data_IF_284629715957
#
_entry.id   IF_284629715957
#
_cell.length_a   1.000
_cell.length_b   1.000
_cell.length_c   1.000
_cell.angle_alpha   90.00
_cell.angle_beta   90.00
_cell.angle_gamma   90.00
#
_symmetry.space_group_name_H-M   'P 1'
#
loop_
_entity.id
_entity.type
_entity.pdbx_description
1 polymer ?
#
# COMPACT_ATOMS: atom_id res chain seq x y z
N UNK A 1 -19.42 -11.53 -1.62
CA UNK A 1 -18.86 -9.81 -2.19
C UNK A 1 -17.88 -10.09 -0.84
N UNK A 2 -17.33 -10.99 0.21
CA UNK A 2 -16.36 -10.63 1.51
C UNK A 2 -15.26 -10.40 1.07
N UNK A 3 -14.39 -11.32 -0.16
CA UNK A 3 -13.09 -11.35 -0.76
C UNK A 3 -12.67 -9.91 -0.84
N UNK A 4 -13.94 -9.05 -1.71
CA UNK A 4 -13.26 -7.57 -2.80
C UNK A 4 -12.94 -7.02 -1.56
N UNK A 5 -14.13 -6.72 -0.51
CA UNK A 5 -14.27 -5.52 0.88
C UNK A 5 -13.01 -5.91 1.42
N UNK A 6 -12.30 -7.06 2.15
CA UNK A 6 -11.39 -7.06 3.18
C UNK A 6 -9.83 -6.85 1.87
N UNK A 7 -9.73 -6.87 0.75
CA UNK A 7 -8.99 -6.29 -0.35
C UNK A 7 -9.10 -5.24 -0.30
N UNK A 8 -10.01 -4.34 -0.66
CA UNK A 8 -10.28 -3.06 -0.56
C UNK A 8 -9.61 -2.05 0.81
N UNK A 9 -10.35 -3.23 1.65
CA UNK A 9 -9.73 -2.70 3.30
C UNK A 9 -7.97 -2.39 3.40
N UNK A 10 -7.46 -3.42 2.71
CA UNK A 10 -6.14 -3.95 3.09
C UNK A 10 -5.76 -2.76 1.96
N UNK A 11 -6.26 -2.41 1.37
CA UNK A 11 -5.51 -1.88 -0.09
C UNK A 11 -5.65 -0.09 0.75
N UNK A 12 -6.46 0.32 1.59
CA UNK A 12 -7.09 1.33 2.08
C UNK A 12 -5.90 1.66 3.80
N UNK A 13 -5.77 0.61 3.56
CA UNK A 13 -4.44 0.86 5.00
C UNK A 13 -2.91 0.93 4.73
N UNK A 14 -2.89 0.69 3.24
CA UNK A 14 -1.68 0.95 2.44
C UNK A 14 -1.62 2.24 1.61
N UNK A 15 -2.81 2.54 1.07
CA UNK A 15 -2.89 4.01 0.78
C UNK A 15 -2.54 4.88 1.77
N UNK A 16 -3.03 4.73 2.86
CA UNK A 16 -2.57 6.14 3.99
C UNK A 16 -1.39 5.89 4.41
N UNK A 17 -0.51 4.53 4.15
CA UNK A 17 1.12 5.25 4.30
C UNK A 17 1.84 5.88 3.43
N UNK A 18 1.50 5.01 2.22
CA UNK A 18 2.17 5.66 0.79
C UNK A 18 1.53 6.97 0.40
N UNK A 19 0.53 7.06 0.87
CA UNK A 19 0.25 9.18 0.45
C UNK A 19 1.31 9.73 2.00
N UNK A 20 1.42 9.16 2.77
CA UNK A 20 1.63 9.94 3.84
C UNK A 20 3.14 10.19 3.69
N UNK A 21 3.81 9.07 3.08
CA UNK A 21 5.14 9.37 2.73
C UNK A 21 5.43 9.77 1.49
N UNK A 22 4.79 9.61 0.90
CA UNK A 22 4.95 10.47 -0.89
C UNK A 22 4.33 12.39 -0.23
N UNK A 23 3.73 12.49 0.76
CA UNK A 23 3.56 13.87 0.70
C UNK A 23 4.73 14.71 1.40
N UNK A 24 5.20 13.72 1.92
CA UNK A 24 6.64 14.41 2.58
C UNK A 24 8.06 14.87 1.01
N UNK A 25 7.79 14.41 -0.06
CA UNK A 25 7.85 15.08 -1.24
C UNK A 25 8.17 16.40 -1.70
N UNK A 26 6.46 16.58 -1.10
CA UNK A 26 6.01 18.00 -1.24
C UNK A 26 6.31 18.83 -0.30
N UNK A 27 6.91 18.61 0.76
CA UNK A 27 7.55 19.67 2.13
C UNK A 27 8.84 20.07 1.62
N UNK A 28 9.64 19.44 0.27
CA UNK A 28 11.07 19.64 0.16
C UNK A 28 10.47 20.35 -1.25
N UNK A 29 9.75 20.97 -1.79
CA UNK A 29 9.56 22.04 -2.67
C UNK A 29 9.66 20.68 -4.01
N UNK A 30 9.77 19.50 -4.04
CA UNK A 30 9.27 18.39 -5.00
C UNK A 30 8.03 19.08 -5.44
N UNK A 31 7.69 18.84 -6.62
CA UNK A 31 6.64 19.06 -8.07
C UNK A 31 5.90 17.28 -7.80
N UNK A 32 4.61 17.85 -8.45
CA UNK A 32 3.53 16.80 -8.53
C UNK A 32 3.84 15.69 -8.82
N UNK A 33 5.07 15.98 -10.28
CA UNK A 33 5.23 14.70 -11.11
C UNK A 33 6.31 13.75 -10.04
N UNK A 34 7.05 14.72 -8.93
CA UNK A 34 7.99 13.66 -7.77
C UNK A 34 7.14 13.11 -6.61
N UNK A 35 6.22 13.74 -6.67
CA UNK A 35 4.84 12.58 -5.56
C UNK A 35 4.28 12.00 -6.57
N UNK A 36 4.10 11.85 -7.49
CA UNK A 36 3.30 10.62 -8.20
C UNK A 36 4.98 9.58 -8.32
N UNK A 37 6.09 10.01 -8.58
CA UNK A 37 7.05 9.29 -8.65
C UNK A 37 7.40 8.17 -7.23
N UNK A 38 7.17 9.37 -6.17
CA UNK A 38 7.45 8.68 -4.78
C UNK A 38 6.59 7.77 -4.18
N UNK A 39 4.91 7.99 -4.75
CA UNK A 39 3.61 7.60 -4.32
C UNK A 39 3.69 5.82 -5.19
N UNK A 40 4.18 6.13 -6.43
CA UNK A 40 4.51 4.63 -7.23
C UNK A 40 5.58 3.55 -6.89
N UNK A 41 6.79 4.45 -6.44
CA UNK A 41 8.29 3.56 -5.91
C UNK A 41 8.10 3.65 -4.31
N UNK A 42 9.04 4.39 -4.06
CA UNK A 42 9.43 4.49 -2.35
C UNK A 42 8.40 4.50 -1.56
N UNK A 43 6.99 4.77 -1.60
CA UNK A 43 6.41 4.97 -0.61
C UNK A 43 5.31 3.55 -0.99
N UNK A 44 5.52 2.66 -1.75
CA UNK A 44 4.76 1.73 -1.90
C UNK A 44 6.10 0.75 -1.20
N UNK A 45 7.17 0.18 -1.66
CA UNK A 45 8.40 -0.19 -0.86
C UNK A 45 8.02 -0.04 0.69
N UNK A 46 7.91 1.27 1.02
CA UNK A 46 7.88 1.77 2.34
C UNK A 46 6.40 1.09 3.40
N UNK A 47 5.36 1.01 2.21
CA UNK A 47 4.51 0.18 2.67
C UNK A 47 5.08 -1.43 3.09
N UNK A 48 5.35 -1.86 2.09
CA UNK A 48 5.79 -3.48 2.13
C UNK A 48 6.67 -3.55 3.40
N UNK A 49 7.91 -2.64 3.65
CA UNK A 49 8.26 -2.91 4.57
C UNK A 49 7.47 -2.68 6.07
N UNK A 50 6.78 -1.73 6.34
CA UNK A 50 6.11 -1.23 7.31
C UNK A 50 5.05 -2.44 7.50
N UNK A 51 4.64 -3.48 6.64
CA UNK A 51 3.57 -4.51 7.35
C UNK A 51 4.59 -5.35 7.66
N UNK A 52 5.79 -5.79 6.57
CA UNK A 52 6.89 -6.99 6.87
C UNK A 52 6.71 -7.00 8.24
N UNK A 53 7.32 -5.31 9.22
CA UNK A 53 8.11 -5.21 10.26
C UNK A 53 7.23 -5.53 11.43
N UNK A 54 5.51 -4.34 11.30
CA UNK A 54 4.83 -4.26 12.33
C UNK A 54 3.60 -5.16 12.40
N UNK A 55 3.51 -5.58 11.21
CA UNK A 55 2.00 -6.04 10.82
C UNK A 55 2.26 -7.26 10.50
N UNK A 56 3.04 -8.26 10.75
CA UNK A 56 3.35 -9.57 11.07
C UNK A 56 1.49 -10.20 10.97
N UNK A 57 0.94 -10.06 12.46
CA UNK A 57 0.12 -10.63 12.86
C UNK A 57 -1.26 -10.47 11.47
N UNK A 58 -1.50 -9.45 11.17
CA UNK A 58 -2.29 -9.18 10.32
C UNK A 58 -2.62 -9.77 8.76
N UNK A 59 -1.25 -10.59 8.30
CA UNK A 59 -1.19 -11.47 7.59
C UNK A 59 -2.07 -12.87 7.19
N UNK A 60 -2.04 -13.25 8.93
CA UNK A 60 -2.88 -14.50 9.28
C UNK A 60 -4.48 -14.36 9.82
N UNK A 61 -5.07 -12.98 9.25
CA UNK A 61 -6.33 -13.01 9.54
C UNK A 61 -6.28 -12.82 7.68
N UNK A 62 -5.82 -12.03 6.70
CA UNK A 62 -6.43 -12.42 5.21
C UNK A 62 -5.84 -13.85 5.04
N UNK A 63 -4.82 -14.69 5.34
CA UNK A 63 -4.62 -15.67 5.11
C UNK A 63 -5.70 -16.62 5.70
N UNK A 64 -6.35 -16.85 6.81
CA UNK A 64 -7.89 -17.29 6.94
C UNK A 64 -8.98 -17.32 5.65
N UNK A 65 -8.75 -16.12 5.45
CA UNK A 65 -9.78 -15.59 4.44
C UNK A 65 -9.76 -16.45 3.04
N UNK A 66 -8.06 -17.05 2.63
CA UNK A 66 -7.99 -17.23 1.89
C UNK A 66 -7.23 -15.86 0.26
N UNK A 67 -6.36 -14.98 1.09
CA UNK A 67 -6.15 -14.35 0.25
C UNK A 67 -4.47 -14.07 1.08
N UNK A 68 -3.92 -14.90 -0.18
CA UNK A 68 -2.24 -14.52 -0.24
C UNK A 68 -1.98 -13.27 -0.05
N UNK A 69 -0.45 -13.12 0.86
CA UNK A 69 -0.03 -11.92 0.79
C UNK A 69 0.67 -11.46 -0.19
N UNK A 70 1.14 -12.40 -1.33
CA UNK A 70 1.60 -11.75 -2.84
C UNK A 70 0.63 -11.28 -3.50
N UNK A 71 -0.71 -11.82 -3.22
CA UNK A 71 -2.17 -10.96 -4.18
C UNK A 71 -2.83 -9.88 -3.36
N UNK A 72 -2.42 -9.69 -2.58
CA UNK A 72 -2.80 -8.49 -1.63
C UNK A 72 -1.69 -7.21 -2.23
N UNK A 73 -0.53 -7.99 -1.88
CA UNK A 73 0.65 -6.51 -2.29
C UNK A 73 0.06 -5.96 -4.10
N UNK A 74 -0.02 -7.43 -4.68
CA UNK A 74 0.08 -7.18 -6.17
C UNK A 74 -0.92 -6.13 -6.83
N UNK A 75 -2.50 -6.31 -6.19
CA UNK A 75 -3.45 -5.56 -6.55
C UNK A 75 -2.94 -4.47 -5.68
N UNK A 76 -2.61 -4.26 -4.33
CA UNK A 76 -2.48 -2.98 -3.97
C UNK A 76 -1.73 -1.97 -4.93
N UNK A 77 -0.63 -2.55 -5.41
CA UNK A 77 0.62 -2.41 -6.84
C UNK A 77 0.05 -1.65 -7.70
N UNK A 78 -1.01 -2.39 -8.12
CA UNK A 78 -1.83 -2.43 -9.04
C UNK A 78 -2.94 -0.86 -9.10
N UNK A 79 -3.21 -0.78 -8.01
CA UNK A 79 -4.07 0.12 -7.81
C UNK A 79 -3.16 1.72 -7.65
N UNK A 80 -1.90 1.65 -6.80
CA UNK A 80 -1.53 2.63 -7.39
C UNK A 80 -0.88 3.10 -8.21
N UNK A 81 -0.70 2.60 -9.37
CA UNK A 81 -0.20 2.69 -10.53
C UNK A 81 -1.45 3.20 -11.32
N UNK A 82 -2.81 3.07 -10.81
CA UNK A 82 -3.81 3.20 -12.31
C UNK A 82 -4.38 4.61 -11.26
N UNK A 83 -3.85 4.79 -10.21
CA UNK A 83 -4.63 6.29 -9.47
C UNK A 83 -3.77 7.88 -9.53
#
# INVERSE_FOLDING_TARGET
MKGFQLVLEFYKSTLLINISIAALSLLFNFNISSFCFVFCTFGFLTVVLYKEYYSKNIFYFYYNNNLSKKYLYSVSFVFNILL
#
